data_IF_041716689051
#
_entry.id   IF_041716689051
#
_cell.length_a   1.000
_cell.length_b   1.000
_cell.length_c   1.000
_cell.angle_alpha   90.00
_cell.angle_beta   90.00
_cell.angle_gamma   90.00
#
_symmetry.space_group_name_H-M   'P 1'
#
loop_
_entity.id
_entity.type
_entity.pdbx_description
1 polymer ?
#
# COMPACT_ATOMS: atom_id res chain seq x y z
N UNK A 1 17.64 20.31 6.87
CA UNK A 1 17.24 21.69 7.11
C UNK A 1 16.55 22.23 5.46
N UNK A 2 15.07 22.47 5.75
CA UNK A 2 14.08 23.39 5.07
C UNK A 2 14.52 25.05 5.40
N UNK A 3 14.69 25.39 4.40
CA UNK A 3 14.56 27.31 4.91
C UNK A 3 13.78 28.06 3.87
N UNK A 4 12.70 27.88 4.77
CA UNK A 4 11.75 29.33 3.95
C UNK A 4 12.05 30.34 4.02
N UNK A 5 11.22 31.21 3.21
CA UNK A 5 11.08 32.26 2.55
C UNK A 5 11.09 33.17 3.84
N UNK A 6 10.92 32.98 5.02
CA UNK A 6 10.51 33.80 6.51
C UNK A 6 11.51 33.72 6.42
N UNK A 7 12.80 32.67 7.18
CA UNK A 7 13.59 32.30 8.53
C UNK A 7 13.62 31.83 9.10
N UNK A 8 12.14 30.89 9.09
CA UNK A 8 11.62 30.00 10.58
C UNK A 8 12.46 28.51 9.76
N UNK A 9 13.05 27.34 10.84
CA UNK A 9 13.72 26.71 10.37
C UNK A 9 13.01 25.53 11.12
N UNK A 10 12.33 24.78 10.51
CA UNK A 10 11.56 23.34 10.30
C UNK A 10 12.84 22.28 10.50
N UNK A 11 12.43 21.47 11.49
CA UNK A 11 13.73 20.28 11.70
C UNK A 11 12.93 18.84 11.69
N UNK A 12 13.10 18.05 10.92
CA UNK A 12 12.68 16.77 10.90
C UNK A 12 14.02 16.29 11.39
N UNK A 13 13.94 15.28 12.38
CA UNK A 13 15.10 14.51 13.48
C UNK A 13 14.84 13.02 13.18
N UNK A 14 15.75 12.31 13.06
CA UNK A 14 16.12 11.13 12.90
C UNK A 14 17.10 10.60 14.10
N UNK A 15 16.26 9.40 14.65
CA UNK A 15 17.27 9.05 16.11
C UNK A 15 17.04 7.59 15.94
N UNK A 16 18.36 7.22 15.69
CA UNK A 16 18.71 5.83 16.38
C UNK A 16 18.10 5.56 17.68
N UNK A 17 16.92 4.74 17.91
CA UNK A 17 16.01 4.11 19.00
C UNK A 17 16.75 3.52 20.04
N UNK A 18 18.18 3.10 19.37
CA UNK A 18 18.84 1.99 20.50
C UNK A 18 19.95 2.39 20.87
N UNK A 19 20.52 3.32 20.17
CA UNK A 19 21.95 4.43 20.43
C UNK A 19 21.46 5.70 20.36
N UNK A 20 20.13 6.20 20.90
CA UNK A 20 19.75 7.62 21.05
C UNK A 20 20.73 9.22 20.31
N UNK A 21 21.32 8.16 19.21
CA UNK A 21 22.37 9.47 18.33
C UNK A 21 21.44 9.99 17.17
N UNK A 22 21.16 11.30 16.98
CA UNK A 22 20.74 12.06 16.00
C UNK A 22 21.79 11.29 14.49
N UNK A 23 20.74 11.39 13.67
CA UNK A 23 21.62 11.07 12.25
C UNK A 23 21.05 12.24 11.24
N UNK A 24 21.97 12.19 10.37
CA UNK A 24 22.07 13.60 9.15
C UNK A 24 21.13 12.56 8.08
N UNK A 25 20.37 13.22 7.91
CA UNK A 25 19.65 12.39 6.68
C UNK A 25 19.15 13.71 5.72
N UNK A 26 18.91 13.21 3.87
CA UNK A 26 18.41 14.01 3.15
C UNK A 26 17.05 13.68 3.05
N UNK A 27 16.06 14.84 2.55
CA UNK A 27 14.48 14.93 2.12
C UNK A 27 14.33 15.54 1.01
N UNK A 28 12.99 14.68 0.02
CA UNK A 28 13.08 14.96 -1.35
C UNK A 28 11.58 15.17 -0.87
N UNK A 29 10.78 16.36 -1.56
CA UNK A 29 9.21 16.36 -1.68
C UNK A 29 8.78 16.40 -2.75
N UNK A 30 7.98 15.39 -3.18
CA UNK A 30 6.81 15.42 -4.61
C UNK A 30 5.63 15.14 -4.53
N UNK A 31 4.73 16.35 -4.54
CA UNK A 31 3.71 16.00 -4.39
C UNK A 31 3.09 16.44 -3.01
N UNK A 32 2.32 15.33 -2.64
CA UNK A 32 1.80 14.74 -1.14
C UNK A 32 3.01 14.01 -0.80
N UNK A 33 4.01 13.55 -1.05
CA UNK A 33 5.12 12.75 -0.39
C UNK A 33 6.45 13.28 -0.06
N UNK A 34 6.63 13.43 1.32
CA UNK A 34 7.84 13.01 1.47
C UNK A 34 8.88 12.23 1.62
N UNK A 35 9.88 11.86 1.49
CA UNK A 35 10.56 10.87 1.32
C UNK A 35 12.30 11.18 1.95
N UNK A 36 12.46 10.41 2.98
CA UNK A 36 13.80 10.89 3.72
C UNK A 36 14.53 9.51 3.04
N UNK A 37 16.49 10.31 3.32
CA UNK A 37 17.31 9.24 3.00
C UNK A 37 18.14 9.48 4.04
N UNK A 38 18.29 8.49 5.09
CA UNK A 38 19.28 8.51 6.25
C UNK A 38 20.13 7.14 5.95
N UNK A 39 21.34 7.06 6.68
CA UNK A 39 22.30 6.27 6.87
C UNK A 39 22.13 5.32 7.46
N UNK A 40 20.97 4.48 7.01
CA UNK A 40 20.58 3.74 8.22
C UNK A 40 20.98 2.22 7.47
N UNK A 41 21.29 1.35 8.96
CA UNK A 41 22.06 -0.36 9.03
C UNK A 41 20.50 -1.39 9.38
N UNK A 42 20.48 -2.55 8.46
CA UNK A 42 19.66 -3.42 9.18
C UNK A 42 19.63 -3.79 10.90
N UNK A 43 17.91 -4.55 11.38
CA UNK A 43 17.84 -4.49 12.60
C UNK A 43 17.94 -3.89 13.59
N UNK A 44 17.67 -2.57 13.38
CA UNK A 44 17.37 -1.00 14.17
C UNK A 44 16.19 -0.64 14.26
N UNK A 45 16.23 0.26 15.72
CA UNK A 45 14.98 0.85 15.68
C UNK A 45 15.25 2.36 15.37
N UNK A 46 14.50 2.97 14.60
CA UNK A 46 14.18 4.34 14.58
C UNK A 46 12.90 5.29 14.70
N UNK A 47 13.43 6.41 15.57
CA UNK A 47 11.93 7.18 16.26
C UNK A 47 12.23 8.04 15.40
N UNK A 48 10.63 8.84 13.65
CA UNK A 48 10.48 9.83 13.33
C UNK A 48 9.36 10.34 14.24
N UNK A 49 9.51 11.81 14.88
CA UNK A 49 8.54 12.75 15.11
C UNK A 49 8.99 13.92 14.48
N UNK A 50 7.55 14.90 15.06
CA UNK A 50 7.17 15.84 13.82
C UNK A 50 6.39 16.65 15.37
N UNK A 51 6.38 18.02 14.88
CA UNK A 51 6.01 19.25 15.52
C UNK A 51 5.13 19.74 14.59
N UNK A 52 3.76 20.62 15.18
CA UNK A 52 2.95 20.40 14.21
C UNK A 52 2.85 21.66 13.31
N UNK A 53 4.11 21.89 12.74
CA UNK A 53 4.26 22.75 11.37
C UNK A 53 4.89 23.06 10.67
N UNK A 54 5.78 21.63 10.32
CA UNK A 54 7.09 21.57 8.63
C UNK A 54 6.73 21.36 7.66
N UNK A 55 4.74 20.97 7.81
CA UNK A 55 4.11 21.30 6.50
C UNK A 55 3.22 21.64 6.24
N UNK A 56 3.16 22.73 5.78
CA UNK A 56 1.76 23.72 5.19
C UNK A 56 1.05 23.43 3.76
N UNK A 57 0.25 22.80 3.31
CA UNK A 57 -0.44 23.47 2.06
C UNK A 57 -0.11 24.26 0.72
N UNK A 58 -0.61 24.35 -0.49
CA UNK A 58 -0.41 25.13 -1.60
C UNK A 58 -0.80 26.64 -0.93
N UNK A 59 -1.75 26.42 -0.39
CA UNK A 59 -2.79 27.67 0.35
C UNK A 59 -1.97 28.12 1.63
N UNK A 60 -1.11 27.29 1.87
CA UNK A 60 -0.25 28.27 3.41
C UNK A 60 -0.81 27.02 4.70
N UNK A 61 -2.00 26.23 4.45
CA UNK A 61 -2.60 25.74 5.76
C UNK A 61 -1.75 24.79 6.34
N UNK A 62 -1.49 24.44 7.41
CA UNK A 62 -0.90 23.90 8.51
C UNK A 62 -1.42 22.51 8.15
N UNK A 63 -0.69 21.51 7.99
CA UNK A 63 -0.75 19.75 8.72
C UNK A 63 -1.15 19.55 10.06
N UNK A 64 -2.45 19.87 10.96
CA UNK A 64 -2.59 20.12 11.97
C UNK A 64 -2.99 18.51 12.80
N UNK A 65 -2.96 17.37 12.35
CA UNK A 65 -3.14 16.07 12.73
C UNK A 65 -1.66 15.22 12.61
N UNK A 66 -0.46 15.51 12.95
CA UNK A 66 0.85 14.71 13.05
C UNK A 66 0.60 14.14 14.58
N UNK A 67 1.05 12.70 14.33
CA UNK A 67 1.15 11.91 15.10
C UNK A 67 1.95 12.61 16.63
N UNK A 68 1.46 13.08 17.79
CA UNK A 68 2.20 13.36 18.89
C UNK A 68 2.72 12.70 19.16
N UNK A 69 2.82 11.24 18.96
CA UNK A 69 3.56 9.80 19.53
C UNK A 69 4.86 9.77 18.72
N UNK A 70 5.71 9.48 19.36
CA UNK A 70 6.91 8.38 18.18
C UNK A 70 6.10 7.36 17.88
N UNK A 71 6.36 7.24 16.28
CA UNK A 71 6.26 6.25 15.66
C UNK A 71 7.97 5.35 15.43
N UNK A 72 7.56 4.38 15.91
CA UNK A 72 8.78 3.43 15.60
C UNK A 72 8.76 2.40 14.18
N UNK A 73 9.90 2.86 14.08
CA UNK A 73 10.42 2.17 12.78
C UNK A 73 11.67 1.33 13.07
N UNK A 74 11.11 0.28 13.72
CA UNK A 74 12.52 -0.94 13.60
C UNK A 74 12.56 -0.90 12.10
N UNK A 75 14.33 -2.00 11.73
CA UNK A 75 14.54 -2.04 10.57
C UNK A 75 14.65 -3.15 10.35
N UNK A 76 14.25 -3.80 9.01
CA UNK A 76 14.60 -5.54 8.83
C UNK A 76 16.02 -5.65 8.85
N UNK A 77 16.13 -6.86 10.02
CA UNK A 77 17.35 -7.70 10.35
C UNK A 77 18.03 -8.75 9.20
N UNK A 78 16.46 -8.48 8.32
CA UNK A 78 16.63 -9.55 6.88
C UNK A 78 18.00 -9.48 6.49
N UNK A 79 18.54 -10.83 6.87
CA UNK A 79 19.57 -10.89 5.73
C UNK A 79 19.86 -12.10 4.75
N UNK A 80 18.50 -12.29 4.40
CA UNK A 80 18.54 -13.18 3.07
C UNK A 80 18.22 -12.05 1.61
N UNK A 81 18.74 -12.76 0.70
CA UNK A 81 18.07 -11.84 -0.65
C UNK A 81 17.37 -12.47 -0.48
N UNK A 82 16.31 -11.82 -1.91
CA UNK A 82 15.07 -12.28 -2.68
C UNK A 82 15.28 -13.41 -3.03
N UNK A 83 13.95 -14.36 -2.93
CA UNK A 83 13.68 -15.85 -3.52
C UNK A 83 12.81 -15.25 -4.80
N UNK A 84 13.43 -15.87 -5.93
CA UNK A 84 12.70 -15.89 -6.95
C UNK A 84 11.95 -17.47 -7.52
N UNK A 85 10.58 -17.07 -7.51
CA UNK A 85 9.79 -18.32 -8.18
C UNK A 85 9.51 -18.39 -10.00
N UNK A 86 9.53 -18.95 -10.26
CA UNK A 86 9.39 -18.78 -11.74
C UNK A 86 7.96 -20.04 -12.16
N UNK A 87 7.18 -19.76 -12.87
CA UNK A 87 6.19 -20.53 -13.48
C UNK A 87 6.14 -22.05 -13.45
N UNK A 88 5.33 -22.84 -12.59
CA UNK A 88 5.72 -24.03 -12.71
C UNK A 88 5.55 -24.96 -13.79
N UNK A 89 4.37 -24.49 -14.91
CA UNK A 89 4.04 -25.55 -16.04
C UNK A 89 5.33 -25.13 -17.09
N UNK A 90 5.24 -26.33 -17.86
CA UNK A 90 6.93 -27.02 -18.37
C UNK A 90 6.12 -26.48 -19.75
N UNK A 91 5.09 -26.15 -20.12
CA UNK A 91 4.69 -25.95 -21.82
C UNK A 91 4.24 -24.68 -21.75
N UNK A 92 4.41 -24.20 -22.86
CA UNK A 92 4.14 -22.12 -22.94
C UNK A 92 3.60 -22.30 -24.65
N UNK A 93 2.86 -20.98 -24.89
CA UNK A 93 2.92 -20.73 -26.03
C UNK A 93 3.34 -20.11 -26.67
N UNK A 94 3.35 -19.84 -28.20
CA UNK A 94 3.75 -19.27 -28.83
C UNK A 94 4.09 -17.41 -28.83
N UNK A 95 3.27 -17.34 -27.71
CA UNK A 95 3.13 -15.34 -27.36
C UNK A 95 2.69 -15.20 -25.60
N UNK A 96 3.19 -16.42 -25.12
CA UNK A 96 2.77 -16.21 -23.58
C UNK A 96 3.72 -15.60 -23.13
N UNK A 97 3.58 -14.57 -21.86
CA UNK A 97 3.93 -14.00 -20.82
C UNK A 97 5.06 -14.83 -19.61
N UNK A 98 5.81 -15.00 -19.39
CA UNK A 98 6.97 -15.48 -18.27
C UNK A 98 6.42 -14.87 -16.69
N UNK A 99 5.55 -14.98 -16.06
CA UNK A 99 5.42 -14.22 -14.63
C UNK A 99 6.40 -15.03 -13.44
N UNK A 100 7.42 -13.74 -13.43
CA UNK A 100 8.73 -14.32 -12.53
C UNK A 100 8.27 -13.33 -11.15
N UNK A 101 7.78 -13.92 -10.09
CA UNK A 101 7.32 -13.38 -9.19
C UNK A 101 8.93 -13.48 -8.12
N UNK A 102 8.92 -12.47 -6.68
CA UNK A 102 10.02 -12.67 -5.85
C UNK A 102 9.23 -12.67 -4.87
N UNK A 103 9.38 -13.39 -3.67
CA UNK A 103 9.02 -13.62 -2.37
C UNK A 103 8.92 -12.24 -1.31
N UNK A 104 9.61 -11.49 -1.64
CA UNK A 104 9.77 -9.84 -1.52
C UNK A 104 9.16 -8.73 -2.03
N UNK A 105 9.37 -7.46 -1.78
CA UNK A 105 9.30 -6.12 -2.40
C UNK A 105 11.07 -6.09 -3.02
N UNK A 106 11.01 -6.19 -4.45
CA UNK A 106 12.37 -6.09 -5.11
C UNK A 106 12.88 -4.50 -5.93
N UNK A 107 14.10 -4.09 -5.87
CA UNK A 107 14.66 -3.25 -7.07
C UNK A 107 15.66 -3.88 -7.86
N UNK A 108 16.16 -2.82 -8.83
CA UNK A 108 16.96 -3.42 -9.90
C UNK A 108 18.16 -3.63 -9.53
N UNK A 109 18.43 -5.36 -9.54
CA UNK A 109 19.92 -5.47 -9.82
C UNK A 109 21.20 -5.14 -10.92
N UNK A 110 22.40 -5.88 -10.82
CA UNK A 110 23.28 -5.35 -12.24
C UNK A 110 23.08 -6.52 -13.11
N UNK A 111 22.34 -7.32 -13.02
CA UNK A 111 21.84 -8.43 -14.25
C UNK A 111 20.81 -8.48 -14.95
N UNK A 112 20.24 -9.63 -16.32
CA UNK A 112 19.64 -9.61 -17.19
C UNK A 112 18.83 -11.04 -17.05
N UNK A 113 17.74 -11.02 -16.82
CA UNK A 113 16.56 -11.97 -17.43
C UNK A 113 17.01 -12.63 -18.52
N UNK A 114 17.16 -14.08 -19.04
CA UNK A 114 17.39 -14.22 -20.03
C UNK A 114 16.52 -15.17 -20.77
N UNK A 115 15.91 -15.35 -21.91
CA UNK A 115 14.98 -16.29 -22.49
C UNK A 115 16.42 -17.01 -23.59
N UNK A 116 16.29 -18.25 -23.10
CA UNK A 116 17.32 -18.90 -24.35
C UNK A 116 16.91 -20.25 -25.11
N UNK A 117 16.74 -20.35 -26.59
CA UNK A 117 16.68 -21.37 -27.22
C UNK A 117 17.40 -22.47 -27.08
N UNK A 118 16.84 -23.92 -26.50
CA UNK A 118 17.69 -24.58 -26.43
C UNK A 118 17.64 -25.41 -28.29
N UNK A 119 19.15 -26.03 -28.24
CA UNK A 119 19.49 -27.13 -29.40
C UNK A 119 18.17 -28.16 -28.99
N UNK A 120 17.81 -28.65 -30.33
CA UNK A 120 16.99 -30.06 -30.40
C UNK A 120 17.47 -31.10 -29.88
N UNK A 121 17.12 -32.33 -28.57
CA UNK A 121 17.98 -33.07 -28.68
C UNK A 121 19.12 -34.25 -29.64
N UNK A 122 18.57 -33.52 -30.78
CA UNK A 122 19.00 -34.60 -31.98
C UNK A 122 19.77 -33.57 -32.62
N UNK A 123 20.18 -32.76 -32.70
CA UNK A 123 21.39 -31.89 -33.70
C UNK A 123 22.77 -31.61 -33.33
N UNK A 124 23.24 -31.64 -34.47
CA UNK A 124 25.27 -32.16 -34.37
C UNK A 124 25.75 -30.86 -34.13
N UNK A 125 26.81 -30.57 -33.67
CA UNK A 125 27.63 -29.67 -33.25
C UNK A 125 27.22 -28.28 -34.40
N UNK A 126 26.92 -27.89 -33.53
CA UNK A 126 26.49 -26.05 -34.45
C UNK A 126 25.22 -25.17 -34.40
N UNK A 127 24.40 -25.98 -33.39
CA UNK A 127 23.20 -25.28 -32.80
C UNK A 127 23.65 -25.20 -31.49
N UNK A 128 24.06 -24.01 -30.92
CA UNK A 128 24.04 -23.74 -29.46
C UNK A 128 23.06 -23.22 -29.40
N UNK A 129 23.08 -23.00 -27.38
CA UNK A 129 21.94 -21.88 -27.33
C UNK A 129 22.20 -20.84 -27.61
N UNK A 130 20.76 -20.60 -28.72
CA UNK A 130 20.58 -19.10 -28.97
C UNK A 130 19.86 -17.39 -27.72
N UNK A 131 19.97 -17.02 -27.69
CA UNK A 131 19.66 -15.70 -26.63
C UNK A 131 18.12 -15.67 -27.47
N UNK A 132 16.99 -15.68 -27.17
CA UNK A 132 16.07 -15.07 -27.97
C UNK A 132 15.60 -13.74 -27.69
N UNK A 133 15.92 -13.46 -26.17
CA UNK A 133 15.28 -12.28 -25.43
C UNK A 133 16.61 -11.98 -24.41
N UNK A 134 16.35 -10.09 -23.98
CA UNK A 134 17.11 -10.21 -22.69
C UNK A 134 16.52 -9.03 -22.05
N UNK A 135 16.33 -9.39 -21.48
CA UNK A 135 15.37 -8.00 -19.84
C UNK A 135 16.34 -7.60 -19.01
N UNK A 136 16.24 -6.16 -18.45
CA UNK A 136 16.84 -5.68 -17.21
C UNK A 136 15.73 -5.41 -16.46
N UNK A 137 15.84 -5.22 -15.45
CA UNK A 137 14.25 -4.59 -14.54
C UNK A 137 14.43 -3.92 -14.59
N UNK A 138 15.38 -2.86 -14.50
CA UNK A 138 14.91 -1.02 -15.54
C UNK A 138 14.36 -0.81 -16.09
N UNK A 139 14.42 -1.91 -17.22
CA UNK A 139 13.16 -1.53 -18.25
C UNK A 139 12.06 -2.65 -18.61
N UNK A 140 11.91 -3.05 -17.04
CA UNK A 140 10.55 -4.05 -17.13
C UNK A 140 9.81 -3.39 -16.18
N UNK A 141 8.26 -3.22 -16.36
CA UNK A 141 7.63 -3.24 -15.79
C UNK A 141 7.19 -4.83 -14.32
N UNK A 142 7.54 -4.05 -13.44
CA UNK A 142 7.42 -5.30 -12.34
C UNK A 142 6.46 -4.40 -11.20
N UNK A 143 5.58 -4.78 -10.42
CA UNK A 143 4.39 -4.77 -9.80
C UNK A 143 4.68 -5.49 -8.24
N UNK A 144 4.72 -4.40 -6.84
CA UNK A 144 4.39 -4.90 -5.60
C UNK A 144 3.15 -4.89 -5.53
N UNK A 145 3.21 -6.08 -4.77
CA UNK A 145 1.83 -6.03 -4.52
C UNK A 145 1.87 -7.41 -2.95
N UNK A 146 0.82 -6.96 -2.36
CA UNK A 146 0.72 -7.38 -0.63
C UNK A 146 -0.03 -8.95 -0.68
N UNK A 147 0.80 -9.59 -0.10
CA UNK A 147 0.52 -11.15 -0.56
C UNK A 147 0.23 -11.94 1.05
N UNK A 148 -0.18 -12.62 2.06
CA UNK A 148 -0.16 -13.10 3.41
C UNK A 148 0.68 -12.07 4.35
N UNK A 149 0.44 -10.95 4.48
CA UNK A 149 1.12 -9.84 4.92
C UNK A 149 2.26 -9.44 5.21
N UNK A 150 2.87 -9.88 3.56
CA UNK A 150 4.27 -9.39 3.39
C UNK A 150 3.91 -9.06 1.81
N UNK A 151 4.92 -7.53 1.70
CA UNK A 151 4.67 -7.44 -0.06
C UNK A 151 5.84 -7.88 -0.68
N UNK A 152 4.72 -8.93 -1.91
CA UNK A 152 5.83 -9.28 -3.40
C UNK A 152 5.98 -8.55 -4.44
N UNK A 153 6.84 -9.70 -5.07
CA UNK A 153 7.02 -8.26 -6.40
C UNK A 153 6.19 -9.29 -7.69
N UNK A 154 6.18 -9.30 -8.09
CA UNK A 154 5.23 -9.82 -9.79
C UNK A 154 6.02 -9.29 -10.89
N UNK A 155 6.97 -9.89 -11.95
CA UNK A 155 7.22 -9.53 -13.12
C UNK A 155 7.02 -9.97 -14.25
N UNK A 156 7.13 -9.07 -15.18
CA UNK A 156 6.41 -10.31 -16.42
C UNK A 156 7.03 -9.77 -17.91
N UNK A 157 7.70 -10.90 -18.30
CA UNK A 157 8.89 -10.50 -19.48
C UNK A 157 7.99 -11.65 -20.77
N UNK A 158 7.72 -10.35 -21.57
CA UNK A 158 7.17 -10.87 -23.25
C UNK A 158 8.72 -11.38 -24.26
N UNK A 159 8.92 -12.38 -24.33
CA UNK A 159 9.51 -12.76 -25.80
C UNK A 159 9.33 -11.84 -26.84
N UNK A 160 10.60 -10.85 -27.40
CA UNK A 160 10.31 -9.83 -28.56
C UNK A 160 10.04 -10.17 -29.84
N UNK A 161 9.98 -11.85 -29.75
CA UNK A 161 9.52 -12.86 -31.16
C UNK A 161 8.48 -14.09 -30.61
N UNK A 162 7.78 -14.47 -31.44
CA UNK A 162 6.75 -15.34 -31.28
C UNK A 162 7.79 -16.86 -30.82
N UNK A 163 7.58 -17.54 -30.05
CA UNK A 163 7.95 -18.91 -29.92
C UNK A 163 7.95 -19.85 -30.83
N UNK A 164 8.92 -20.65 -31.23
CA UNK A 164 8.67 -21.55 -32.19
C UNK A 164 8.33 -22.82 -31.96
N UNK A 165 7.13 -23.33 -32.03
CA UNK A 165 6.26 -24.53 -32.16
C UNK A 165 6.92 -25.89 -31.91
N UNK A 166 7.54 -26.39 -31.07
CA UNK A 166 7.77 -27.63 -30.58
C UNK A 166 9.51 -27.55 -29.89
N UNK A 167 9.64 -26.47 -29.97
CA UNK A 167 11.26 -26.23 -29.51
C UNK A 167 11.12 -25.80 -27.80
N UNK A 168 12.26 -26.03 -27.25
CA UNK A 168 12.63 -26.03 -25.80
C UNK A 168 13.18 -24.57 -25.50
N UNK A 169 12.56 -24.03 -24.65
CA UNK A 169 13.26 -22.58 -23.92
C UNK A 169 13.77 -22.55 -23.04
N UNK A 170 15.03 -21.98 -22.12
CA UNK A 170 15.16 -22.01 -20.98
C UNK A 170 15.12 -20.48 -20.05
N UNK A 171 14.28 -20.32 -19.69
CA UNK A 171 13.91 -19.40 -19.16
C UNK A 171 15.25 -19.26 -18.00
N UNK A 172 15.70 -17.88 -17.64
CA UNK A 172 17.00 -17.83 -16.76
C UNK A 172 17.23 -16.35 -15.82
N UNK A 173 16.56 -16.53 -15.08
CA UNK A 173 16.92 -15.60 -13.59
C UNK A 173 18.05 -15.72 -12.80
N UNK A 174 19.44 -15.34 -13.65
CA UNK A 174 20.33 -15.12 -12.81
C UNK A 174 20.80 -14.19 -11.41
N UNK A 175 21.44 -14.56 -10.41
CA UNK A 175 21.93 -13.92 -9.59
C UNK A 175 22.12 -12.25 -9.66
N UNK A 176 21.77 -12.08 -8.65
CA UNK A 176 21.86 -10.12 -8.68
C UNK A 176 21.00 -9.42 -9.61
N UNK A 177 19.96 -10.25 -9.84
CA UNK A 177 18.99 -9.45 -10.58
C UNK A 177 18.58 -8.95 -10.09
N UNK A 178 18.11 -9.08 -8.87
CA UNK A 178 17.25 -8.48 -8.10
C UNK A 178 17.51 -8.01 -6.99
N UNK A 179 17.55 -7.10 -5.74
CA UNK A 179 17.97 -6.48 -4.71
C UNK A 179 16.96 -6.22 -3.82
N UNK A 180 16.85 -6.22 -2.72
CA UNK A 180 15.50 -6.20 -1.71
C UNK A 180 16.11 -4.52 -1.44
N UNK A 181 14.85 -4.50 -0.68
CA UNK A 181 14.98 -2.97 -0.37
C UNK A 181 15.78 -2.82 0.91
N UNK A 182 16.15 -3.60 1.66
CA UNK A 182 17.58 -3.44 2.18
C UNK A 182 19.30 -3.36 2.02
N UNK A 183 19.05 -4.35 0.77
CA UNK A 183 20.05 -3.99 -0.12
C UNK A 183 20.50 -5.46 -0.04
N UNK A 184 20.07 -6.25 0.25
CA UNK A 184 20.54 -7.70 0.44
C UNK A 184 20.12 -7.95 -1.20
N UNK A 185 21.47 -9.02 -1.75
CA UNK A 185 21.43 -9.15 -3.65
C UNK A 185 20.41 -10.84 -3.28
N UNK A 186 19.66 -11.05 -4.39
CA UNK A 186 19.37 -11.84 -4.74
C UNK A 186 20.67 -12.95 -4.94
N UNK A 187 20.95 -13.88 -4.15
CA UNK A 187 22.13 -15.04 -3.92
C UNK A 187 21.76 -16.05 -5.11
N UNK A 188 20.76 -16.85 -5.20
CA UNK A 188 20.71 -17.68 -6.36
C UNK A 188 19.73 -17.14 -7.07
N UNK A 189 20.44 -17.70 -8.22
CA UNK A 189 19.41 -17.49 -9.77
C UNK A 189 18.51 -18.58 -9.70
N UNK A 190 17.48 -19.10 -10.71
CA UNK A 190 16.98 -19.69 -11.12
C UNK A 190 16.30 -19.97 -12.74
N UNK A 191 16.76 -21.04 -13.14
CA UNK A 191 15.94 -21.51 -14.27
C UNK A 191 15.38 -22.55 -14.50
N UNK A 192 14.09 -22.25 -15.57
CA UNK A 192 13.07 -23.27 -15.58
C UNK A 192 13.15 -23.37 -17.44
N UNK A 193 12.72 -24.84 -17.91
CA UNK A 193 12.38 -25.00 -19.18
C UNK A 193 11.30 -25.15 -19.59
N UNK A 194 10.98 -24.56 -21.03
CA UNK A 194 9.52 -24.87 -20.99
C UNK A 194 9.94 -25.20 -22.95
N UNK A 195 8.46 -25.86 -22.89
CA UNK A 195 8.22 -26.26 -24.56
C UNK A 195 7.55 -25.53 -25.33
N UNK A 196 7.65 -25.18 -26.21
CA UNK A 196 6.69 -24.31 -27.17
C UNK A 196 5.89 -25.56 -27.88
N UNK A 197 4.34 -24.77 -27.20
CA UNK A 197 3.13 -25.86 -27.94
C UNK A 197 3.23 -25.78 -29.28
N UNK A 198 3.20 -27.05 -30.06
CA UNK A 198 2.42 -27.21 -31.29
C UNK A 198 1.15 -27.06 -31.73
N UNK A 199 0.27 -26.87 -30.95
CA UNK A 199 -0.80 -26.52 -31.22
C UNK A 199 -1.43 -25.47 -31.41
N UNK A 200 -2.26 -24.58 -32.33
CA UNK A 200 -2.83 -23.46 -31.95
C UNK A 200 -2.91 -23.06 -30.28
N UNK A 201 -3.07 -21.66 -30.05
CA UNK A 201 -2.69 -21.55 -28.02
C UNK A 201 -4.89 -21.62 -28.50
N UNK A 202 -5.22 -21.83 -27.43
CA UNK A 202 -6.95 -22.24 -27.35
C UNK A 202 -6.86 -21.57 -25.44
N UNK A 203 -5.86 -21.02 -24.72
CA UNK A 203 -6.17 -20.81 -23.71
C UNK A 203 -6.58 -18.90 -23.38
N UNK A 204 -7.86 -18.75 -23.32
CA UNK A 204 -7.90 -17.26 -23.18
C UNK A 204 -7.12 -16.58 -22.19
N UNK A 205 -6.80 -15.33 -22.60
CA UNK A 205 -6.19 -14.91 -21.86
C UNK A 205 -6.85 -14.45 -20.40
N UNK A 206 -6.46 -14.52 -19.13
CA UNK A 206 -7.19 -14.40 -17.89
C UNK A 206 -6.17 -13.49 -16.78
N UNK A 207 -6.80 -12.21 -15.97
CA UNK A 207 -6.48 -11.39 -15.67
C UNK A 207 -5.68 -12.13 -14.29
N UNK A 208 -4.61 -11.90 -14.16
CA UNK A 208 -3.64 -12.11 -13.16
C UNK A 208 -3.62 -11.07 -12.05
N UNK A 209 -3.80 -9.90 -12.07
CA UNK A 209 -3.83 -8.80 -10.95
C UNK A 209 -4.17 -7.77 -11.63
N UNK A 210 -5.02 -6.40 -10.46
CA UNK A 210 -5.07 -5.60 -11.04
C UNK A 210 -5.12 -4.92 -9.49
N UNK A 211 -4.67 -3.58 -10.57
CA UNK A 211 -4.52 -2.56 -9.23
C UNK A 211 -4.81 -0.73 -9.65
N UNK A 212 -5.05 0.00 -8.29
CA UNK A 212 -5.21 0.79 -8.72
C UNK A 212 -4.28 1.65 -7.52
N UNK A 213 -3.70 2.99 -8.24
CA UNK A 213 -2.49 3.73 -8.17
C UNK A 213 -1.31 2.74 -7.54
N UNK A 214 -0.95 2.01 -8.32
CA UNK A 214 -0.07 0.68 -7.88
C UNK A 214 -0.15 -0.50 -6.61
N UNK A 215 -1.47 0.00 -6.27
CA UNK A 215 -1.59 -0.66 -5.37
C UNK A 215 -2.55 -1.93 -5.80
N UNK A 216 -2.18 -3.39 -5.38
CA UNK A 216 -3.20 -4.27 -5.49
C UNK A 216 -4.02 -4.47 -4.40
N UNK A 217 -5.79 -4.57 -4.69
CA UNK A 217 -6.38 -4.76 -3.65
C UNK A 217 -6.54 -3.81 -2.74
N UNK A 218 -6.20 -2.15 -2.75
CA UNK A 218 -6.56 -0.96 -1.44
C UNK A 218 -8.20 -0.94 -1.32
N UNK A 219 -7.85 -0.67 -0.11
CA UNK A 219 -9.18 -0.61 0.91
C UNK A 219 -9.99 1.02 0.58
N UNK A 220 -8.80 1.76 0.50
CA UNK A 220 -9.29 3.43 -0.36
C UNK A 220 -8.17 3.50 -1.40
N UNK A 221 -8.83 4.13 -2.33
CA UNK A 221 -8.26 4.85 -3.43
C UNK A 221 -8.76 6.83 -3.20
N UNK A 222 -7.69 7.33 -3.05
CA UNK A 222 -7.54 8.26 -3.10
C UNK A 222 -7.37 9.60 -4.78
N UNK A 223 -8.25 9.32 -5.36
CA UNK A 223 -8.39 10.17 -6.80
C UNK A 223 -7.96 11.23 -7.09
N UNK A 224 -7.65 12.02 -5.61
CA UNK A 224 -7.15 13.54 -6.48
C UNK A 224 -5.50 13.28 -5.77
N UNK A 225 -4.80 12.56 -4.51
CA UNK A 225 -3.49 12.52 -4.30
C UNK A 225 -2.65 11.23 -5.61
N UNK A 226 -3.71 10.59 -5.65
CA UNK A 226 -3.15 9.62 -6.56
C UNK A 226 -2.15 9.87 -7.90
N UNK A 227 -1.04 8.88 -7.92
CA UNK A 227 -0.21 9.52 -8.79
C UNK A 227 0.24 8.78 -10.02
N UNK A 228 -0.93 7.46 -10.03
CA UNK A 228 -1.14 6.41 -11.35
C UNK A 228 -2.69 5.60 -10.87
N UNK A 229 -3.10 5.59 -12.29
CA UNK A 229 -4.28 5.03 -12.46
C UNK A 229 -4.78 3.56 -12.09
N UNK A 230 -5.07 3.34 -12.90
CA UNK A 230 -5.54 1.85 -13.09
C UNK A 230 -4.67 0.98 -14.03
N UNK A 231 -3.98 -0.06 -12.92
CA UNK A 231 -3.07 -1.05 -13.91
C UNK A 231 -3.46 -2.42 -14.03
N UNK A 232 -4.25 -3.50 -15.01
CA UNK A 232 -4.47 -4.51 -15.79
C UNK A 232 -3.42 -5.52 -15.78
N UNK A 233 -3.11 -6.57 -15.42
CA UNK A 233 -2.02 -7.76 -15.64
C UNK A 233 -2.51 -8.91 -15.96
N UNK A 234 -2.24 -9.79 -17.48
CA UNK A 234 -2.98 -11.08 -17.74
C UNK A 234 -2.16 -11.82 -18.11
N UNK A 235 -2.05 -12.70 -18.06
CA UNK A 235 -1.72 -13.88 -18.45
C UNK A 235 -0.64 -14.10 -19.58
N UNK A 236 -1.36 -13.63 -20.84
CA UNK A 236 -0.78 -13.38 -22.03
C UNK A 236 -0.51 -11.76 -23.21
N UNK A 237 -0.06 -11.92 -23.87
CA UNK A 237 -0.10 -10.69 -24.19
C UNK A 237 -1.17 -10.52 -25.23
N UNK A 238 -1.84 -9.30 -24.95
CA UNK A 238 -3.55 -8.91 -25.58
C UNK A 238 -3.43 -8.09 -26.92
N UNK A 239 -3.79 -7.96 -27.67
CA UNK A 239 -4.23 -7.23 -28.50
C UNK A 239 -5.86 -6.62 -28.28
N UNK A 240 -5.72 -5.24 -28.74
CA UNK A 240 -7.12 -4.45 -28.26
C UNK A 240 -7.91 -5.05 -29.67
N UNK A 241 -9.24 -5.84 -28.49
CA UNK A 241 -11.00 -5.38 -29.42
C UNK A 241 -10.60 -4.24 -30.03
N UNK A 242 -11.53 -4.26 -31.24
CA UNK A 242 -11.62 -3.34 -32.05
C UNK A 242 -12.38 -2.13 -31.09
N UNK A 243 -11.47 -1.02 -31.52
CA UNK A 243 -12.18 0.55 -30.62
C UNK A 243 -13.50 0.49 -30.27
N UNK A 244 -14.44 -0.23 -30.95
CA UNK A 244 -16.02 -0.03 -30.74
C UNK A 244 -16.31 -1.00 -29.81
N UNK A 245 -15.41 -1.83 -28.92
CA UNK A 245 -15.29 -2.83 -28.14
C UNK A 245 -16.17 -1.80 -26.96
N UNK A 246 -16.66 -3.24 -25.67
CA UNK A 246 -17.58 -2.49 -24.74
C UNK A 246 -16.00 -2.01 -24.35
N UNK A 247 -16.99 -1.10 -22.93
CA UNK A 247 -15.74 -0.28 -22.28
C UNK A 247 -15.19 -1.28 -20.78
N UNK A 248 -14.23 -1.03 -20.25
CA UNK A 248 -13.77 -1.30 -19.03
C UNK A 248 -14.96 -0.56 -18.07
N UNK A 249 -15.53 -1.34 -16.96
CA UNK A 249 -16.84 -1.05 -16.10
C UNK A 249 -16.09 -1.07 -14.57
N UNK A 250 -16.37 0.27 -14.01
CA UNK A 250 -16.30 0.30 -12.26
C UNK A 250 -17.74 0.19 -12.00
N UNK A 251 -18.49 -1.09 -11.44
CA UNK A 251 -19.47 -1.13 -10.69
C UNK A 251 -19.55 -0.58 -9.80
N UNK A 252 -21.11 -0.30 -8.92
CA UNK A 252 -21.30 -0.02 -7.32
C UNK A 252 -20.85 -1.27 -6.75
N UNK A 253 -20.48 -1.22 -5.38
CA UNK A 253 -20.04 -2.46 -4.96
C UNK A 253 -19.96 -2.17 -3.29
N UNK A 254 -20.43 -2.89 -2.39
CA UNK A 254 -20.59 -1.99 -1.36
C UNK A 254 -19.25 -3.07 -0.14
N UNK A 255 -18.21 -3.62 -0.89
CA UNK A 255 -16.60 -4.33 -0.61
C UNK A 255 -17.29 -5.71 -0.16
N UNK A 256 -18.39 -6.29 -0.49
CA UNK A 256 -18.72 -7.60 -0.03
C UNK A 256 -17.95 -8.62 0.58
N UNK A 257 -17.55 -9.97 0.51
CA UNK A 257 -16.76 -10.62 1.22
C UNK A 257 -15.39 -10.65 1.39
N UNK A 258 -14.80 -8.91 1.08
CA UNK A 258 -13.71 -8.89 0.74
C UNK A 258 -13.21 -7.92 2.09
N UNK A 259 -13.60 -7.74 3.62
CA UNK A 259 -12.90 -7.35 4.29
C UNK A 259 -13.67 -7.83 5.64
N UNK A 260 -12.04 -8.16 6.63
CA UNK A 260 -12.37 -8.53 8.01
C UNK A 260 -12.37 -7.17 8.78
N UNK A 261 -13.05 -7.35 9.63
CA UNK A 261 -14.00 -6.49 10.88
C UNK A 261 -13.08 -5.26 11.12
N UNK A 262 -11.49 -4.66 10.98
CA UNK A 262 -11.20 -3.78 10.77
C UNK A 262 -10.80 -2.89 9.00
N UNK A 263 -11.12 -3.48 8.27
CA UNK A 263 -10.72 -2.91 7.05
C UNK A 263 -10.00 -3.84 6.29
N UNK A 264 -9.32 -4.91 6.54
CA UNK A 264 -8.27 -5.83 5.94
C UNK A 264 -8.89 -7.41 5.69
N UNK A 265 -8.98 -7.80 4.90
CA UNK A 265 -9.35 -9.38 4.48
C UNK A 265 -8.09 -9.81 4.48
N UNK A 266 -7.97 -11.11 5.47
CA UNK A 266 -6.98 -11.96 5.25
C UNK A 266 -6.86 -12.30 3.46
N UNK A 267 -5.83 -12.39 3.08
CA UNK A 267 -6.06 -13.53 1.78
C UNK A 267 -6.11 -15.13 2.08
N UNK A 268 -7.41 -15.58 0.76
CA UNK A 268 -7.81 -16.61 1.31
C UNK A 268 -8.78 -17.12 2.33
N UNK A 269 -9.76 -15.91 3.14
CA UNK A 269 -10.88 -16.14 3.61
C UNK A 269 -12.20 -15.47 3.04
N UNK A 270 -13.56 -16.33 3.25
CA UNK A 270 -14.22 -15.38 3.10
C UNK A 270 -14.53 -14.69 4.09
N UNK A 271 -14.40 -13.25 3.94
CA UNK A 271 -14.98 -12.18 5.24
C UNK A 271 -16.41 -12.55 5.43
N UNK A 272 -17.11 -12.95 6.52
CA UNK A 272 -18.52 -13.20 6.91
C UNK A 272 -19.82 -12.22 6.87
N UNK A 273 -18.93 -10.56 6.41
CA UNK A 273 -19.66 -9.48 6.79
C UNK A 273 -19.14 -8.79 5.41
N UNK A 274 -19.57 -7.58 5.30
CA UNK A 274 -19.33 -6.94 4.15
C UNK A 274 -18.15 -5.68 4.56
N UNK A 275 -17.42 -5.43 3.64
CA UNK A 275 -16.46 -3.90 4.06
C UNK A 275 -17.59 -2.67 4.22
N UNK A 276 -18.47 -2.93 3.96
CA UNK A 276 -19.61 -1.57 4.43
C UNK A 276 -19.76 -0.17 3.71
N UNK A 277 -19.07 -0.87 2.80
CA UNK A 277 -18.84 0.68 1.55
C UNK A 277 -20.02 1.08 1.14
N UNK A 278 -20.51 2.21 1.25
CA UNK A 278 -21.43 3.17 0.54
C UNK A 278 -21.35 2.49 -0.91
N UNK A 279 -22.07 1.60 -1.30
CA UNK A 279 -22.08 1.34 -2.93
C UNK A 279 -22.08 2.80 -3.96
N UNK A 280 -21.42 3.23 -4.98
CA UNK A 280 -21.72 3.88 -5.25
C UNK A 280 -23.19 4.13 -6.40
N UNK A 281 -23.79 5.26 -6.66
CA UNK A 281 -25.13 5.40 -7.29
C UNK A 281 -25.26 4.52 -8.69
N UNK A 282 -24.10 4.78 -9.45
CA UNK A 282 -24.11 4.07 -11.17
C UNK A 282 -22.83 3.46 -11.36
N UNK A 283 -23.00 2.96 -12.10
CA UNK A 283 -21.39 2.40 -12.29
C UNK A 283 -20.97 3.12 -13.03
N UNK A 284 -19.31 3.08 -13.50
CA UNK A 284 -18.63 4.38 -14.10
C UNK A 284 -17.98 3.57 -15.49
N UNK A 285 -17.69 4.00 -16.87
CA UNK A 285 -17.28 2.96 -17.96
C UNK A 285 -15.71 3.69 -18.27
N UNK A 286 -15.27 3.15 -18.31
CA UNK A 286 -13.88 3.55 -19.02
C UNK A 286 -13.47 3.32 -20.58
N UNK A 287 -13.73 4.32 -21.27
CA UNK A 287 -13.75 3.85 -22.10
C UNK A 287 -12.44 3.33 -22.96
N UNK A 288 -12.53 2.55 -24.18
CA UNK A 288 -11.54 1.65 -24.42
C UNK A 288 -10.21 2.70 -25.05
N UNK A 289 -10.69 3.70 -25.95
CA UNK A 289 -9.82 4.98 -26.12
C UNK A 289 -8.65 5.40 -24.88
N UNK A 290 -9.23 5.12 -23.65
CA UNK A 290 -8.40 4.93 -22.84
C UNK A 290 -6.90 4.68 -22.27
N UNK A 291 -7.85 3.19 -22.80
CA UNK A 291 -6.22 2.08 -22.41
C UNK A 291 -5.45 1.89 -22.85
N UNK A 292 -4.53 1.64 -22.13
CA UNK A 292 -2.92 1.79 -23.14
C UNK A 292 -2.22 0.45 -22.84
N UNK A 293 -2.10 -0.05 -23.64
CA UNK A 293 -1.99 -1.98 -23.94
C UNK A 293 -0.42 -1.68 -24.43
N UNK A 294 0.44 -2.62 -23.47
CA UNK A 294 1.80 -3.20 -23.80
C UNK A 294 1.86 -4.53 -23.41
N UNK A 295 2.06 -5.47 -24.26
CA UNK A 295 2.18 -7.01 -24.34
C UNK A 295 1.13 -7.54 -23.19
N UNK A 296 1.25 -7.96 -22.12
CA UNK A 296 -0.20 -8.63 -21.14
C UNK A 296 -0.46 -7.57 -20.29
N UNK A 297 0.29 -6.07 -20.34
CA UNK A 297 -0.64 -5.14 -18.56
C UNK A 297 -1.59 -4.03 -20.05
N UNK A 298 -2.22 -3.94 -18.99
CA UNK A 298 -3.20 -2.63 -19.62
C UNK A 298 -3.27 -1.60 -18.71
N UNK A 299 -3.21 -0.66 -18.42
CA UNK A 299 -3.04 0.62 -17.95
C UNK A 299 -3.63 1.81 -17.98
N UNK A 300 -4.47 2.45 -17.78
CA UNK A 300 -5.33 3.20 -17.72
C UNK A 300 -4.50 4.76 -16.85
N UNK A 301 -4.51 6.20 -17.68
CA UNK A 301 -3.65 7.25 -16.52
C UNK A 301 -4.94 8.03 -15.78
N UNK A 302 -4.49 8.56 -14.75
CA UNK A 302 -5.51 8.94 -13.71
C UNK A 302 -6.41 9.64 -14.48
N UNK A 303 -5.74 10.81 -15.60
CA UNK A 303 -5.92 11.83 -16.30
C UNK A 303 -7.40 11.66 -17.03
N UNK A 304 -7.25 9.98 -17.40
CA UNK A 304 -8.13 9.28 -17.94
C UNK A 304 -9.40 8.61 -17.49
N UNK A 305 -8.92 8.57 -16.26
CA UNK A 305 -10.25 7.76 -15.17
C UNK A 305 -11.39 9.11 -15.03
N UNK A 306 -12.57 8.69 -15.43
CA UNK A 306 -13.63 9.11 -15.13
C UNK A 306 -14.05 9.72 -13.32
N UNK A 307 -14.26 10.64 -13.45
CA UNK A 307 -14.31 11.29 -11.39
C UNK A 307 -15.56 10.15 -11.22
N UNK A 308 -15.09 9.74 -9.90
CA UNK A 308 -15.82 8.71 -8.97
C UNK A 308 -16.43 9.76 -7.87
N UNK A 309 -17.21 8.67 -7.25
CA UNK A 309 -18.13 9.37 -6.08
C UNK A 309 -17.49 9.06 -5.40
N UNK A 310 -16.85 10.31 -4.27
CA UNK A 310 -16.11 10.44 -2.79
C UNK A 310 -16.86 9.22 -2.11
N UNK A 311 -16.29 9.20 -1.63
CA UNK A 311 -16.59 7.97 -0.15
C UNK A 311 -17.59 7.06 -0.58
N UNK A 312 -17.67 6.24 -2.05
CA UNK A 312 -18.38 5.48 -2.32
C UNK A 312 -17.88 4.09 -3.00
N UNK A 313 -18.34 2.76 -2.95
CA UNK A 313 -17.45 1.90 -3.04
C UNK A 313 -17.76 1.28 -4.26
N UNK A 314 -16.43 1.22 -5.17
CA UNK A 314 -16.47 0.26 -6.81
C UNK A 314 -15.91 -1.04 -6.76
N UNK A 315 -16.40 -1.93 -7.41
CA UNK A 315 -15.42 -3.30 -8.29
C UNK A 315 -15.44 -2.82 -10.02
N UNK A 316 -14.00 -3.13 -9.66
CA UNK A 316 -13.47 -3.60 -11.77
C UNK A 316 -14.32 -4.81 -12.15
N UNK A 317 -14.96 -4.71 -13.23
CA UNK A 317 -15.78 -5.63 -14.32
C UNK A 317 -14.72 -5.74 -15.19
N UNK A 318 -13.90 -6.72 -15.62
CA UNK A 318 -13.35 -6.51 -16.55
C UNK A 318 -14.51 -8.02 -17.54
N UNK A 319 -14.51 -6.94 -19.06
CA UNK A 319 -15.98 -7.89 -20.10
C UNK A 319 -14.77 -8.99 -20.28
N UNK A 320 -15.24 -10.49 -20.60
CA UNK A 320 -14.37 -11.59 -21.47
C UNK A 320 -14.33 -11.24 -22.94
N UNK A 321 -14.98 -10.35 -23.46
CA UNK A 321 -14.53 -9.62 -24.75
C UNK A 321 -14.01 -8.59 -24.91
N UNK A 322 -13.48 -8.01 -23.74
CA UNK A 322 -12.70 -6.64 -24.16
C UNK A 322 -11.38 -7.01 -24.91
N UNK A 323 -10.75 -8.35 -24.39
CA UNK A 323 -8.90 -8.49 -24.61
C UNK A 323 -9.26 -9.55 -25.58
N UNK A 324 -8.82 -9.49 -26.71
CA UNK A 324 -8.04 -10.79 -27.49
C UNK A 324 -6.58 -11.26 -27.33
N UNK A 325 -6.22 -12.19 -26.89
CA UNK A 325 -4.67 -12.43 -27.01
C UNK A 325 -3.98 -12.73 -28.86
N UNK A 326 -2.98 -12.55 -28.70
CA UNK A 326 -2.44 -12.92 -29.88
C UNK A 326 -2.93 -13.81 -30.98
N UNK A 327 -3.50 -14.86 -30.07
CA UNK A 327 -4.26 -16.31 -30.76
C UNK A 327 -5.37 -15.81 -31.55
N UNK A 328 -6.11 -14.86 -31.08
CA UNK A 328 -7.57 -14.62 -31.41
C UNK A 328 -8.83 -15.47 -30.55
N UNK A 329 -7.95 -16.08 -28.87
CA UNK A 329 -8.90 -16.13 -28.09
C UNK A 329 -9.05 -15.31 -27.33
N UNK A 330 -10.75 -14.77 -26.97
CA UNK A 330 -10.97 -13.24 -25.96
C UNK A 330 -11.06 -14.05 -24.44
N UNK A 331 -10.82 -12.83 -23.85
CA UNK A 331 -10.44 -13.30 -22.45
C UNK A 331 -11.48 -13.85 -21.67
N UNK A 332 -11.37 -13.68 -20.19
CA UNK A 332 -11.95 -14.38 -19.27
C UNK A 332 -11.99 -13.18 -18.44
N UNK A 333 -13.26 -12.73 -17.50
CA UNK A 333 -13.21 -11.91 -16.37
C UNK A 333 -12.41 -12.63 -15.43
N UNK A 334 -11.74 -12.14 -14.60
CA UNK A 334 -10.94 -12.26 -13.02
C UNK A 334 -11.78 -13.60 -12.23
N UNK A 335 -11.25 -14.30 -11.85
CA UNK A 335 -11.86 -15.62 -11.55
C UNK A 335 -12.40 -14.67 -9.82
N UNK A 336 -13.69 -14.93 -9.10
CA UNK A 336 -14.65 -14.57 -7.90
C UNK A 336 -13.51 -14.59 -6.99
N UNK A 337 -11.96 -14.66 -6.92
CA UNK A 337 -11.57 -14.44 -5.94
C UNK A 337 -9.72 -14.41 -6.55
N UNK A 338 -9.16 -13.70 -5.41
CA UNK A 338 -7.36 -13.47 -5.94
C UNK A 338 -7.38 -11.94 -5.80
N UNK A 339 -5.48 -11.83 -6.66
CA UNK A 339 -4.98 -10.42 -6.80
C UNK A 339 -5.65 -10.20 -8.05
N UNK A 340 -6.52 -10.65 -9.06
CA UNK A 340 -7.45 -10.27 -9.75
C UNK A 340 -8.81 -9.40 -9.77
N UNK A 341 -9.26 -9.25 -8.70
CA UNK A 341 -10.36 -8.63 -8.20
C UNK A 341 -10.25 -7.64 -7.45
N UNK A 342 -10.45 -6.42 -8.09
CA UNK A 342 -9.96 -4.88 -6.96
C UNK A 342 -10.99 -4.46 -7.04
N UNK A 343 -11.74 -4.05 -5.49
CA UNK A 343 -12.58 -3.36 -4.79
C UNK A 343 -12.13 -2.51 -4.28
N UNK A 344 -12.67 -1.11 -4.13
CA UNK A 344 -11.83 -0.13 -3.21
C UNK A 344 -12.91 0.88 -2.97
N UNK A 345 -12.71 1.70 -2.15
CA UNK A 345 -14.01 3.13 -2.12
C UNK A 345 -12.83 3.98 -2.31
N UNK A 346 -14.00 5.07 -2.59
CA UNK A 346 -12.69 6.55 -3.05
C UNK A 346 -12.84 7.21 -1.61
N UNK A 347 -11.80 7.73 -1.32
CA UNK A 347 -11.48 8.68 -0.63
C UNK A 347 -12.64 9.78 -0.31
N UNK A 348 -13.02 10.55 0.90
CA UNK A 348 -13.98 11.50 0.69
C UNK A 348 -13.28 12.75 -0.12
N UNK A 349 -14.10 13.37 -0.46
CA UNK A 349 -13.24 14.82 -1.35
C UNK A 349 -13.11 15.44 -0.32
N UNK A 350 -11.64 15.91 -0.71
CA UNK A 350 -10.80 17.50 0.07
C UNK A 350 -11.77 18.22 0.46
N UNK A 351 -12.36 18.82 -0.57
CA UNK A 351 -12.96 19.81 -0.13
C UNK A 351 -14.43 19.75 0.49
N UNK A 352 -14.71 18.72 0.74
CA UNK A 352 -16.07 18.55 1.62
C UNK A 352 -16.21 18.14 3.08
N UNK A 353 -14.80 18.31 3.75
CA UNK A 353 -14.61 18.36 5.41
C UNK A 353 -14.04 19.64 5.34
N UNK A 354 -14.79 20.22 6.29
CA UNK A 354 -14.21 21.51 6.68
C UNK A 354 -13.32 20.45 8.20
N UNK A 355 -12.75 19.93 7.77
CA UNK A 355 -11.87 19.16 9.22
C UNK A 355 -10.28 19.23 8.82
N UNK A 356 -9.73 19.49 9.92
CA UNK A 356 -8.53 19.31 9.82
C UNK A 356 -7.83 17.76 9.00
N UNK A 357 -6.39 18.24 8.52
CA UNK A 357 -5.83 16.81 7.48
C UNK A 357 -5.54 15.95 9.02
N UNK A 358 -6.05 14.43 8.51
CA UNK A 358 -6.01 13.51 9.18
C UNK A 358 -4.68 12.52 8.92
N UNK A 359 -3.87 11.79 9.88
CA UNK A 359 -3.08 10.86 9.47
C UNK A 359 -3.69 9.99 9.44
N UNK A 360 -3.54 8.91 8.61
CA UNK A 360 -4.36 7.78 7.89
C UNK A 360 -3.23 6.33 8.11
N UNK A 361 -1.94 7.13 7.89
CA UNK A 361 -0.98 5.79 7.89
C UNK A 361 -0.02 6.03 7.93
N UNK A 362 1.23 5.48 8.76
CA UNK A 362 2.46 6.16 8.93
C UNK A 362 3.52 4.98 9.11
N UNK A 363 4.17 4.89 7.90
CA UNK A 363 5.32 4.37 7.40
C UNK A 363 6.76 4.45 8.05
N UNK A 364 7.50 3.50 9.00
CA UNK A 364 6.81 2.06 9.40
C UNK A 364 6.18 2.45 10.32
N UNK A 365 4.58 1.37 10.79
CA UNK A 365 3.48 1.88 11.64
C UNK A 365 4.47 1.39 13.01
N UNK A 366 3.41 2.29 13.71
CA UNK A 366 3.47 2.06 15.34
C UNK A 366 4.09 0.56 15.82
N UNK A 367 5.01 0.58 16.09
CA UNK A 367 5.48 -0.98 16.87
C UNK A 367 5.82 -1.85 15.79
N UNK A 368 5.89 -1.35 14.50
CA UNK A 368 6.50 -1.94 13.79
C UNK A 368 7.83 -2.44 13.69
N UNK A 369 8.07 -3.86 13.42
CA UNK A 369 9.68 -4.87 14.05
C UNK A 369 10.13 -4.41 11.66
N UNK A 370 11.40 -5.18 12.21
CA UNK A 370 11.83 -4.91 10.92
C UNK A 370 11.70 -4.58 9.67
N UNK A 371 11.42 -2.76 9.35
CA UNK A 371 12.16 -2.08 8.45
C UNK A 371 13.05 -1.02 7.86
N UNK A 372 14.00 -1.48 6.90
CA UNK A 372 15.05 -1.48 6.55
C UNK A 372 15.46 0.08 6.83
N UNK A 373 16.56 0.33 6.89
CA UNK A 373 17.71 1.59 7.58
C UNK A 373 17.98 2.21 6.08
N UNK A 374 17.41 2.22 5.35
CA UNK A 374 16.97 3.59 4.60
C UNK A 374 15.85 3.89 3.93
N UNK A 375 14.73 3.34 4.74
CA UNK A 375 13.57 3.40 5.03
C UNK A 375 12.99 4.68 5.76
N UNK A 376 12.76 5.80 4.43
CA UNK A 376 12.18 6.91 4.78
C UNK A 376 10.46 6.64 5.91
N UNK A 377 10.72 7.44 7.24
CA UNK A 377 9.52 7.39 7.54
C UNK A 377 8.75 8.36 6.35
N UNK A 378 7.35 7.74 6.44
CA UNK A 378 6.52 8.41 4.97
C UNK A 378 5.41 8.40 6.27
N UNK A 379 4.86 9.86 6.71
CA UNK A 379 3.71 10.47 6.86
C UNK A 379 2.77 10.39 6.04
N UNK A 380 1.73 8.97 5.95
CA UNK A 380 0.67 9.82 4.77
C UNK A 380 -0.35 10.40 5.62
N UNK A 381 -0.99 11.47 5.05
CA UNK A 381 -2.17 12.14 5.19
C UNK A 381 -3.63 11.62 4.42
N UNK A 382 -4.60 11.67 5.20
CA UNK A 382 -5.76 11.57 4.23
C UNK A 382 -5.82 12.16 2.98
N UNK A 383 -4.91 13.52 2.73
CA UNK A 383 -5.02 14.42 1.59
C UNK A 383 -3.71 15.21 1.35
N UNK A 384 -3.56 15.61 0.76
CA UNK A 384 -2.42 16.34 -0.46
C UNK A 384 -2.06 17.94 0.72
N UNK A 385 -1.00 17.70 1.61
CA UNK A 385 -0.33 18.55 2.31
C UNK A 385 0.88 19.07 1.36
N UNK A 386 1.35 20.36 1.79
CA UNK A 386 3.20 20.96 1.56
C UNK A 386 3.53 21.45 2.57
N UNK A 387 4.43 22.23 2.53
CA UNK A 387 5.71 22.62 3.26
C UNK A 387 5.14 23.58 3.90
N UNK A 388 5.46 23.63 5.41
CA UNK A 388 5.23 24.13 6.99
C UNK A 388 6.05 25.97 7.09
N UNK A 389 5.63 26.51 7.88
CA UNK A 389 6.39 27.21 8.30
C UNK A 389 6.66 27.58 9.10
N UNK A 390 5.84 26.40 10.46
CA UNK A 390 6.93 26.26 11.22
C UNK A 390 7.67 24.69 11.59
N UNK A 391 8.27 24.41 12.82
CA UNK A 391 9.12 23.49 13.09
C UNK A 391 8.53 21.66 13.07
N UNK A 392 9.22 21.21 12.83
CA UNK A 392 8.97 19.52 13.27
C UNK A 392 10.13 19.65 14.97
N UNK A 393 9.17 18.52 15.91
CA UNK A 393 10.17 18.46 16.94
C UNK A 393 9.91 16.94 17.62
N UNK A 394 10.89 16.32 17.88
CA UNK A 394 11.11 15.20 18.93
C UNK A 394 11.00 14.98 19.94
N UNK A 395 10.31 14.62 20.62
CA UNK A 395 9.97 14.15 22.12
C UNK A 395 10.62 13.46 22.95
N UNK A 396 11.69 12.91 23.60
CA UNK A 396 12.17 11.67 24.05
C UNK A 396 10.77 10.67 25.19
N UNK A 397 10.17 9.73 24.77
CA UNK A 397 9.07 9.31 25.69
C UNK A 397 9.05 8.97 27.45
N UNK A 398 10.46 9.24 27.60
CA UNK A 398 11.13 9.45 29.66
C UNK A 398 9.83 10.56 30.14
N UNK A 399 9.15 11.26 29.37
CA UNK A 399 8.22 12.73 30.45
C UNK A 399 7.57 12.59 30.47
N UNK A 400 6.14 11.67 29.84
CA UNK A 400 5.16 11.84 29.97
C UNK A 400 4.17 11.66 31.09
N UNK A 401 4.90 11.97 32.05
CA UNK A 401 4.00 12.39 33.78
C UNK A 401 3.81 13.80 33.66
N UNK A 402 2.75 14.76 33.35
CA UNK A 402 2.72 15.82 33.44
C UNK A 402 2.83 16.73 32.96
N UNK A 403 1.64 17.13 32.19
CA UNK A 403 0.80 19.05 32.23
C UNK A 403 2.30 19.62 31.27
N UNK A 404 2.10 20.09 29.91
CA UNK A 404 2.32 20.66 29.36
C UNK A 404 1.52 21.69 28.39
N UNK A 405 0.61 21.61 28.91
CA UNK A 405 -0.79 22.59 28.34
C UNK A 405 -1.19 23.53 29.46
N UNK A 406 -0.05 24.57 29.61
CA UNK A 406 -0.16 25.76 30.27
C UNK A 406 -1.13 27.07 29.44
N UNK A 407 -1.93 26.92 29.68
CA UNK A 407 -3.23 28.27 29.43
C UNK A 407 -2.51 29.74 29.87
N UNK A 408 -2.29 30.34 28.61
CA UNK A 408 -1.54 31.46 29.07
C UNK A 408 -2.63 32.59 28.18
N UNK A 409 -3.25 32.68 28.97
CA UNK A 409 -4.98 34.00 29.10
C UNK A 409 -5.44 33.60 30.19
N UNK A 410 -5.38 34.91 31.46
CA UNK A 410 -6.24 35.73 31.95
C UNK A 410 -5.50 36.71 33.01
N UNK A 411 -5.67 38.07 32.63
CA UNK A 411 -5.36 38.81 34.14
C UNK A 411 -5.50 38.41 35.49
N UNK A 412 -4.53 38.94 36.06
CA UNK A 412 -4.95 40.20 37.71
C UNK A 412 -3.61 39.85 38.57
N UNK A 413 -2.98 41.06 38.83
CA UNK A 413 -3.36 42.33 39.39
C UNK A 413 -3.40 41.53 40.84
N UNK A 414 -2.15 41.64 42.12
CA UNK A 414 -1.67 42.42 43.22
C UNK A 414 -0.89 42.71 43.96
N UNK A 415 -0.23 43.19 44.06
CA UNK A 415 0.68 43.75 45.24
C UNK A 415 0.89 42.63 46.38
N UNK A 416 2.25 42.33 46.71
CA UNK A 416 3.48 42.25 47.58
C UNK A 416 2.50 42.91 48.93
N UNK A 417 2.32 42.53 49.60
CA UNK A 417 2.15 42.67 51.40
C UNK A 417 2.62 41.71 52.25
N UNK A 418 3.51 42.35 53.10
CA UNK A 418 4.24 41.59 54.22
C UNK A 418 3.39 41.26 55.22
N UNK A 419 3.57 40.13 55.67
CA UNK A 419 3.65 39.76 57.56
C UNK A 419 3.16 40.90 58.31
N UNK A 420 2.33 40.34 59.03
CA UNK A 420 2.45 39.90 60.43
C UNK A 420 1.22 39.16 61.55
N UNK A 421 2.07 38.39 62.38
CA UNK A 421 1.63 37.88 63.29
C UNK A 421 0.42 38.16 64.08
N UNK A 422 0.10 36.86 64.45
CA UNK A 422 -0.91 37.13 65.79
C UNK A 422 -1.47 36.28 66.02
N UNK A 423 -0.78 35.08 67.51
CA UNK A 423 -1.86 34.48 68.12
C UNK A 423 -2.95 34.00 68.43
N UNK A 424 -3.75 32.83 68.24
CA UNK A 424 -4.44 32.39 69.89
C UNK A 424 -4.98 31.02 69.80
N UNK A 425 -4.93 30.22 70.29
CA UNK A 425 -6.04 28.87 71.01
C UNK A 425 -7.21 28.82 70.85
N UNK A 426 -7.74 27.49 70.73
CA UNK A 426 -8.92 27.29 71.46
C UNK A 426 -9.85 26.56 70.82
N UNK A 427 -10.59 25.39 71.27
CA UNK A 427 -11.42 24.88 71.42
C UNK A 427 -12.29 25.03 70.14
N UNK A 428 -13.29 23.36 70.47
CA UNK A 428 -13.42 22.67 71.03
C UNK A 428 -14.46 21.96 70.27
N UNK A 429 -14.56 20.66 70.52
CA UNK A 429 -15.79 19.71 70.01
C UNK A 429 -17.46 19.83 69.84
N UNK A 430 -17.93 18.52 69.33
CA UNK A 430 -19.28 18.61 69.25
C UNK A 430 -20.69 18.75 68.23
N UNK A 431 -20.48 17.21 67.42
CA UNK A 431 -22.13 17.03 67.77
C UNK A 431 -22.44 16.54 66.36
N UNK A 432 -22.72 15.29 65.93
CA UNK A 432 -23.74 14.67 66.62
C UNK A 432 -24.48 14.76 64.44
N UNK A 433 -24.66 13.74 64.12
CA UNK A 433 -25.57 12.34 64.00
C UNK A 433 -27.18 13.19 63.41
N UNK A 434 -27.15 12.43 61.94
CA UNK A 434 -28.69 11.69 62.08
C UNK A 434 -29.37 11.21 60.87
N UNK A 435 -29.14 10.12 60.04
CA UNK A 435 -30.08 8.93 60.23
C UNK A 435 -31.00 9.32 58.93
N UNK A 436 -31.43 8.81 58.12
CA UNK A 436 -33.01 7.71 58.09
C UNK A 436 -32.58 7.33 56.43
N UNK A 437 -32.40 6.36 56.04
CA UNK A 437 -33.41 4.70 55.39
C UNK A 437 -34.28 5.25 54.76
N UNK A 438 -34.14 3.71 54.53
CA UNK A 438 -35.73 3.96 53.19
C UNK A 438 -34.93 3.18 50.94
N UNK A 439 -34.82 2.08 51.06
CA UNK A 439 -35.32 1.12 51.22
C UNK A 439 -36.47 1.18 50.68
N UNK A 440 -37.38 1.01 49.27
CA UNK A 440 -36.94 -0.67 49.29
C UNK A 440 -37.98 -1.35 47.58
N UNK A 441 -36.87 -2.42 46.98
CA UNK A 441 -37.07 -3.10 46.35
C UNK A 441 -38.98 -3.26 45.46
N UNK A 442 -38.69 -3.75 44.59
CA UNK A 442 -39.42 -4.83 43.65
C UNK A 442 -39.49 -4.99 42.09
N UNK A 443 -39.22 -5.96 41.45
CA UNK A 443 -38.66 -7.56 41.23
C UNK A 443 -40.13 -8.02 40.19
N UNK A 444 -39.54 -8.36 39.61
CA UNK A 444 -40.99 -8.86 38.61
C UNK A 444 -40.79 -9.81 36.95
N UNK A 445 -40.32 -11.14 37.09
CA UNK A 445 -39.46 -11.69 35.76
C UNK A 445 -41.05 -12.56 35.25
N UNK A 446 -41.23 -12.31 33.78
CA UNK A 446 -41.96 -14.05 33.30
C UNK A 446 -40.89 -14.45 32.05
N UNK A 447 -41.38 -15.90 32.18
CA UNK A 447 -40.89 -16.64 31.15
C UNK A 447 -42.38 -17.58 30.67
N UNK A 448 -42.20 -18.99 29.63
CA UNK A 448 -42.27 -18.76 28.07
C UNK A 448 -43.33 -19.31 26.95
N UNK A 449 -42.63 -20.35 25.85
CA UNK A 449 -43.57 -21.12 25.60
C UNK A 449 -44.06 -21.01 24.47
N UNK A 450 -43.69 -21.23 22.76
CA UNK A 450 -44.07 -22.23 21.87
C UNK A 450 -42.97 -22.81 20.95
N UNK A 451 -42.66 -23.86 20.85
CA UNK A 451 -42.69 -25.27 19.95
C UNK A 451 -42.80 -25.00 18.52
N UNK A 452 -41.93 -26.00 18.00
CA UNK A 452 -41.50 -26.30 16.38
C UNK A 452 -42.59 -26.42 15.24
N UNK A 453 -42.59 -26.36 14.14
CA UNK A 453 -42.38 -27.43 13.25
C UNK A 453 -41.36 -27.76 11.87
N UNK A 454 -41.08 -28.54 11.37
CA UNK A 454 -40.27 -28.52 9.71
C UNK A 454 -40.82 -28.62 8.48
N UNK A 455 -40.77 -28.91 7.51
CA UNK A 455 -40.90 -29.41 5.99
C UNK A 455 -39.40 -28.78 4.97
#
# INVERSE_FOLDING_TARGET
MFEGAIGNRGMLELIDADTEAELYYDATVESNRVTIHGPFHPGRRYSLRSSASALLDLAGNRALNMPLHPEIIEISDDTDGPEVELPMHGETQMHDTFSIRFDEAVLPGNSSIMLESMPPQYCGIGCGRHEVSSWSLTALWHVHFEENGGLRSLLQVVPERPLLPGFTYALVVPPELAIDTVGNVQSEGASRHYVAALQRDVTPPHLVAAMIDGRAAPTIFDQDASARGLELVFSESLQPLDTSASPLLLVPDNGGDRCSGNGACMPRRNCSFPCSFIPASRSVAIPAASLEMRGAVVSVDLAHLPSLEYGHGYRLHVLEDLFLDMAGNAGVSAERSGPAVLVFEVANSKDEAADDPEIVATFPADGELMVPQTSALQITFDRPIQVGSGDFVLVPTRELNGSVYGNRGQNASRSDEHQHDVDDENNSDDNQSTRMWGDDSSAGPMRPNFTAMAD
#
